data_IF_399583970373
#
_entry.id   IF_399583970373
#
_cell.length_a   1.000
_cell.length_b   1.000
_cell.length_c   1.000
_cell.angle_alpha   90.00
_cell.angle_beta   90.00
_cell.angle_gamma   90.00
#
_symmetry.space_group_name_H-M   'P 1'
#
loop_
_entity.id
_entity.type
_entity.pdbx_description
1 polymer ?
#
# COMPACT_ATOMS: atom_id res chain seq x y z
N UNK A 1 12.05 -16.50 -30.94
CA UNK A 1 10.49 -17.12 -29.53
C UNK A 1 11.91 -17.36 -28.74
N UNK A 2 11.72 -16.54 -27.20
CA UNK A 2 11.92 -16.66 -25.85
C UNK A 2 12.03 -18.23 -25.74
N UNK A 3 13.19 -18.85 -25.00
CA UNK A 3 12.73 -20.49 -24.49
C UNK A 3 12.90 -19.99 -22.89
N UNK A 4 11.93 -21.15 -22.01
CA UNK A 4 11.79 -21.40 -21.16
C UNK A 4 13.26 -21.56 -20.18
N UNK A 5 14.29 -22.03 -20.31
CA UNK A 5 15.30 -22.17 -20.15
C UNK A 5 16.34 -20.57 -20.44
N UNK A 6 15.82 -19.48 -21.35
CA UNK A 6 16.59 -18.53 -21.22
C UNK A 6 16.38 -17.33 -19.97
N UNK A 7 17.80 -16.97 -19.99
CA UNK A 7 17.84 -16.12 -18.74
C UNK A 7 16.42 -14.25 -18.34
N UNK A 8 16.39 -14.92 -17.26
CA UNK A 8 15.23 -13.44 -16.80
C UNK A 8 15.74 -12.29 -17.30
N UNK A 9 17.46 -11.66 -17.57
CA UNK A 9 17.36 -10.21 -18.15
C UNK A 9 17.26 -10.51 -19.93
N UNK A 10 16.37 -11.51 -20.26
CA UNK A 10 16.13 -10.74 -21.92
C UNK A 10 14.88 -10.30 -22.03
N UNK A 11 14.57 -9.91 -20.69
CA UNK A 11 12.70 -9.75 -20.29
C UNK A 11 13.15 -7.62 -20.41
N UNK A 12 12.39 -6.92 -21.22
CA UNK A 12 12.16 -6.14 -20.98
C UNK A 12 11.88 -5.30 -19.83
N UNK A 13 12.94 -4.59 -18.91
CA UNK A 13 12.80 -3.68 -17.69
C UNK A 13 13.35 -4.49 -16.86
N UNK A 14 14.24 -5.76 -16.98
CA UNK A 14 15.10 -6.69 -15.68
C UNK A 14 16.49 -6.37 -16.40
N UNK A 15 16.86 -5.13 -16.08
CA UNK A 15 18.32 -4.82 -16.23
C UNK A 15 19.18 -5.33 -14.87
N UNK A 16 20.95 -4.86 -14.68
CA UNK A 16 21.64 -5.80 -14.25
C UNK A 16 20.95 -5.61 -12.69
N UNK A 17 20.40 -4.55 -11.88
CA UNK A 17 20.05 -4.38 -10.68
C UNK A 17 19.06 -4.97 -10.19
N UNK A 18 17.85 -5.64 -11.34
CA UNK A 18 16.71 -6.67 -10.98
C UNK A 18 17.26 -8.07 -10.98
N UNK A 19 18.02 -7.74 -12.51
CA UNK A 19 18.48 -9.53 -12.20
C UNK A 19 19.71 -10.01 -11.21
N UNK A 20 20.03 -8.73 -10.47
CA UNK A 20 21.06 -9.60 -8.70
C UNK A 20 19.74 -9.78 -7.69
N UNK A 21 18.41 -8.63 -7.50
CA UNK A 21 17.76 -8.83 -6.51
C UNK A 21 16.71 -9.91 -6.58
N UNK A 22 16.51 -11.16 -8.07
CA UNK A 22 15.67 -12.01 -8.94
C UNK A 22 16.81 -13.05 -8.46
N UNK A 23 18.23 -12.86 -9.09
CA UNK A 23 18.99 -13.75 -8.20
C UNK A 23 19.02 -14.34 -6.55
N UNK A 24 19.01 -13.22 -5.92
CA UNK A 24 18.73 -13.63 -4.37
C UNK A 24 17.42 -14.22 -3.96
N UNK A 25 16.55 -13.74 -5.15
CA UNK A 25 15.16 -15.10 -5.27
C UNK A 25 15.28 -16.68 -5.60
N UNK A 26 17.22 -16.86 -5.90
CA UNK A 26 16.94 -17.86 -6.96
C UNK A 26 16.20 -18.19 -8.11
N UNK A 27 15.96 -17.51 -8.59
CA UNK A 27 15.65 -17.06 -10.28
C UNK A 27 16.44 -16.49 -10.87
N UNK A 28 17.09 -17.51 -12.09
CA UNK A 28 17.59 -17.36 -12.97
C UNK A 28 17.18 -17.23 -14.66
N UNK A 29 16.17 -17.72 -14.65
CA UNK A 29 15.54 -18.30 -15.98
C UNK A 29 14.03 -17.64 -16.15
N UNK A 30 13.36 -17.76 -17.30
CA UNK A 30 11.97 -17.20 -17.84
C UNK A 30 11.18 -19.01 -16.81
N UNK A 31 11.58 -20.14 -16.74
CA UNK A 31 10.62 -21.00 -16.19
C UNK A 31 10.96 -20.26 -14.74
N UNK A 32 11.52 -20.07 -13.97
CA UNK A 32 11.76 -19.88 -12.57
C UNK A 32 10.93 -18.48 -11.98
N UNK A 33 11.15 -17.44 -13.18
CA UNK A 33 9.64 -16.49 -12.84
C UNK A 33 8.47 -17.14 -13.13
N UNK A 34 7.85 -17.91 -14.25
CA UNK A 34 6.92 -18.17 -14.15
C UNK A 34 6.36 -18.80 -12.88
N UNK A 35 7.50 -20.09 -12.57
CA UNK A 35 6.99 -20.56 -11.37
C UNK A 35 7.21 -19.57 -10.05
N UNK A 36 7.36 -19.02 -10.10
CA UNK A 36 7.76 -18.08 -8.71
C UNK A 36 5.79 -17.47 -8.66
N UNK A 37 5.53 -18.51 -7.77
CA UNK A 37 3.87 -17.82 -7.23
C UNK A 37 3.66 -16.75 -5.91
N UNK A 38 3.26 -16.28 -6.20
CA UNK A 38 2.85 -14.93 -5.42
C UNK A 38 2.22 -15.90 -3.78
N UNK A 39 2.90 -15.09 -2.74
CA UNK A 39 2.74 -15.97 -1.40
C UNK A 39 1.26 -15.68 -1.13
N UNK A 40 0.46 -14.74 -1.73
CA UNK A 40 -0.98 -14.03 -1.55
C UNK A 40 -1.46 -13.23 -2.44
N UNK A 41 -2.73 -13.71 -2.37
CA UNK A 41 -3.49 -12.36 -3.45
C UNK A 41 -4.23 -12.11 -2.55
N UNK A 42 -4.56 -10.09 -2.53
CA UNK A 42 -4.93 -9.24 -2.10
C UNK A 42 -6.11 -9.06 -2.92
N UNK A 43 -7.52 -9.57 -2.49
CA UNK A 43 -8.41 -9.06 -3.17
C UNK A 43 -9.11 -7.92 -2.84
N UNK A 44 -9.15 -7.05 -3.74
CA UNK A 44 -9.22 -5.51 -4.15
C UNK A 44 -10.59 -4.55 -3.97
N UNK A 45 -11.19 -5.97 -4.48
CA UNK A 45 -12.98 -5.78 -5.49
C UNK A 45 -14.14 -5.33 -4.37
N UNK A 46 -13.89 -5.77 -3.15
CA UNK A 46 -14.54 -5.84 -2.30
C UNK A 46 -14.71 -4.52 -1.53
N UNK A 47 -15.18 -3.73 -1.67
CA UNK A 47 -15.31 -2.03 -0.79
C UNK A 47 -16.25 -1.85 0.13
N UNK A 48 -15.58 -2.05 1.42
CA UNK A 48 -16.77 -1.95 2.65
C UNK A 48 -16.97 -0.83 3.55
N UNK A 49 -18.05 -0.59 3.92
CA UNK A 49 -17.60 0.88 4.71
C UNK A 49 -17.01 0.97 5.71
N UNK A 50 -16.73 2.32 6.11
CA UNK A 50 -16.22 2.45 7.50
C UNK A 50 -16.49 1.83 8.40
N UNK A 51 -17.69 1.75 8.98
CA UNK A 51 -18.65 1.42 9.90
C UNK A 51 -18.03 -0.43 9.99
N UNK A 52 -18.04 -1.28 8.87
CA UNK A 52 -17.76 -2.24 8.62
C UNK A 52 -16.08 -2.59 8.73
N UNK A 53 -15.25 -2.01 9.27
CA UNK A 53 -14.28 -2.01 9.14
C UNK A 53 -13.69 -2.79 10.39
N UNK A 54 -13.05 -4.19 10.51
CA UNK A 54 -12.87 -5.12 11.75
C UNK A 54 -11.30 -4.16 12.25
N UNK A 55 -10.70 -4.53 13.46
CA UNK A 55 -9.33 -4.14 13.77
C UNK A 55 -8.67 -5.59 13.66
N UNK A 56 -7.56 -5.11 13.14
CA UNK A 56 -6.67 -6.38 12.61
C UNK A 56 -6.88 -6.70 11.14
N UNK A 57 -7.90 -6.20 10.88
CA UNK A 57 -8.31 -7.25 9.77
C UNK A 57 -8.07 -6.32 8.09
N UNK A 58 -7.49 -6.34 7.15
CA UNK A 58 -7.31 -5.86 5.96
C UNK A 58 -8.19 -5.41 5.26
N UNK A 59 -8.68 -4.51 4.82
CA UNK A 59 -10.08 -4.43 4.13
C UNK A 59 -9.93 -3.03 2.94
N UNK A 60 -10.97 -3.29 1.85
CA UNK A 60 -10.31 -1.83 1.00
C UNK A 60 -11.77 -1.13 1.45
N UNK A 61 -11.50 0.15 1.21
CA UNK A 61 -12.89 1.09 1.28
C UNK A 61 -12.70 2.69 0.81
N UNK A 62 -13.56 3.24 0.50
CA UNK A 62 -13.19 4.71 -0.38
C UNK A 62 -13.54 5.30 0.53
N UNK A 63 -13.16 6.50 0.66
CA UNK A 63 -13.12 7.66 1.46
C UNK A 63 -12.99 8.63 0.99
N UNK A 64 -13.48 9.78 1.19
CA UNK A 64 -13.34 11.39 0.96
C UNK A 64 -12.15 12.17 2.01
N UNK A 65 -10.97 12.41 1.55
CA UNK A 65 -10.19 13.40 2.36
C UNK A 65 -10.39 14.57 3.03
N UNK A 66 -10.55 14.72 4.02
CA UNK A 66 -11.41 15.86 5.36
C UNK A 66 -10.62 16.79 5.30
N UNK A 67 -9.05 16.88 5.24
CA UNK A 67 -8.10 17.81 5.56
C UNK A 67 -7.72 17.69 4.62
N UNK A 68 -6.47 18.83 4.30
CA UNK A 68 -5.14 18.83 3.60
C UNK A 68 -4.17 18.27 4.69
N UNK A 69 -3.45 17.01 3.87
CA UNK A 69 -2.05 16.62 4.40
C UNK A 69 -1.09 17.05 4.75
N UNK A 70 -1.16 17.75 5.86
CA UNK A 70 -0.11 18.13 6.79
C UNK A 70 0.92 17.25 7.49
N UNK A 71 2.62 17.33 6.68
CA UNK A 71 3.55 16.42 7.16
C UNK A 71 4.15 17.43 8.48
N UNK A 72 4.14 17.06 9.50
CA UNK A 72 4.88 16.84 10.82
C UNK A 72 6.20 17.03 10.95
N UNK A 73 7.41 17.13 10.90
CA UNK A 73 8.49 16.51 10.85
C UNK A 73 8.58 16.09 12.56
N UNK A 74 8.86 15.03 13.11
CA UNK A 74 9.14 14.30 14.55
C UNK A 74 10.43 14.25 14.77
N UNK A 75 11.16 14.48 16.06
CA UNK A 75 12.52 14.18 16.84
C UNK A 75 12.91 12.36 16.16
N UNK A 76 13.98 12.53 15.66
CA UNK A 76 14.73 11.67 15.04
C UNK A 76 14.42 11.72 13.55
N UNK A 77 14.16 12.13 12.85
CA UNK A 77 13.99 12.19 11.19
C UNK A 77 12.88 11.41 10.56
N UNK A 78 11.62 11.50 11.88
CA UNK A 78 10.41 10.76 11.18
C UNK A 78 9.48 11.80 10.89
N UNK A 79 8.90 11.62 9.47
CA UNK A 79 8.00 12.32 9.06
C UNK A 79 6.62 11.40 8.80
N UNK A 80 5.48 12.87 10.03
CA UNK A 80 4.02 12.03 10.01
C UNK A 80 3.31 13.20 9.42
N UNK A 81 2.88 11.95 8.33
CA UNK A 81 1.07 12.79 8.07
C UNK A 81 -0.20 12.81 8.69
N UNK A 82 -0.70 12.96 9.51
CA UNK A 82 -2.16 12.46 9.46
C UNK A 82 -3.21 13.46 8.55
N UNK A 83 -3.93 12.77 7.99
CA UNK A 83 -5.07 12.76 7.36
C UNK A 83 -6.62 12.04 8.03
N UNK A 84 -7.53 13.09 7.52
CA UNK A 84 -8.58 12.84 8.05
C UNK A 84 -9.45 12.15 6.95
N UNK A 85 -9.50 10.86 6.98
CA UNK A 85 -11.16 10.51 6.18
C UNK A 85 -12.61 10.49 6.39
N UNK A 86 -13.40 10.59 5.38
CA UNK A 86 -14.37 10.64 5.91
C UNK A 86 -15.38 9.66 4.58
N UNK A 87 -16.51 8.71 5.25
CA UNK A 87 -17.41 8.19 3.98
C UNK A 87 -18.21 8.44 4.68
N UNK A 88 -19.88 7.88 4.05
CA UNK A 88 -21.45 7.91 4.36
C UNK A 88 -21.78 7.86 5.85
N UNK A 89 -20.95 6.31 6.42
CA UNK A 89 -21.13 5.60 7.29
C UNK A 89 -20.09 6.16 8.63
N UNK A 90 -19.36 6.99 8.34
CA UNK A 90 -18.40 7.72 9.46
C UNK A 90 -16.98 8.29 9.05
N UNK A 91 -16.00 8.12 9.97
CA UNK A 91 -14.77 9.09 9.70
C UNK A 91 -13.55 8.00 10.42
N UNK A 92 -12.52 8.39 9.75
CA UNK A 92 -11.53 7.77 9.68
C UNK A 92 -10.31 8.31 10.22
N UNK A 93 -9.07 8.10 11.51
CA UNK A 93 -7.80 8.80 11.21
C UNK A 93 -6.72 7.86 10.41
N UNK A 94 -6.21 8.78 9.15
CA UNK A 94 -5.10 7.98 9.02
C UNK A 94 -3.30 8.70 9.19
N UNK A 95 -2.50 7.96 9.39
CA UNK A 95 -1.35 8.62 9.65
C UNK A 95 -0.53 7.86 8.85
N UNK A 96 0.33 8.41 7.89
CA UNK A 96 1.32 8.15 7.13
C UNK A 96 2.33 8.80 7.39
N UNK A 97 3.75 7.26 8.05
CA UNK A 97 4.66 7.21 8.80
C UNK A 97 5.93 7.34 7.39
N UNK A 98 6.82 8.58 7.13
CA UNK A 98 7.98 7.76 6.08
C UNK A 98 7.69 7.87 4.73
N UNK A 99 5.83 8.25 4.54
CA UNK A 99 5.46 8.35 3.29
C UNK A 99 5.19 9.72 2.64
N UNK A 100 6.22 10.39 2.55
CA UNK A 100 5.83 11.86 2.08
C UNK A 100 4.87 11.94 0.94
N UNK A 101 5.03 11.04 -0.30
CA UNK A 101 4.81 10.94 -1.43
C UNK A 101 3.12 10.38 -1.84
N UNK A 102 3.31 9.17 -0.62
CA UNK A 102 1.66 9.00 -1.22
C UNK A 102 0.69 10.57 -0.04
N UNK A 103 1.23 10.85 1.42
CA UNK A 103 0.70 12.04 1.60
C UNK A 103 0.41 13.34 0.51
N UNK A 104 1.09 13.19 -0.24
CA UNK A 104 1.41 14.55 -1.48
C UNK A 104 0.41 14.18 -2.36
N UNK A 105 -0.01 13.18 -2.72
CA UNK A 105 -0.78 12.69 -4.03
C UNK A 105 -2.43 12.66 -3.19
N UNK A 106 -2.62 12.79 -2.13
CA UNK A 106 -4.14 13.26 -1.76
C UNK A 106 -4.61 14.72 -1.17
N UNK A 107 -5.30 14.81 -2.02
CA UNK A 107 -6.20 16.56 -2.30
C UNK A 107 -7.42 16.44 -1.50
N UNK A 108 -7.63 17.59 -0.73
CA UNK A 108 -8.67 17.93 -0.01
C UNK A 108 -9.95 17.44 -0.66
N UNK A 109 -11.12 17.05 -0.39
CA UNK A 109 -12.36 17.39 -1.10
C UNK A 109 -12.39 15.93 -2.05
N UNK A 110 -11.03 15.18 -1.96
CA UNK A 110 -11.30 13.76 -3.21
C UNK A 110 -11.89 13.06 -2.65
N UNK A 111 -11.94 12.01 -3.40
CA UNK A 111 -12.02 10.45 -3.07
C UNK A 111 -11.32 9.84 -3.71
N UNK A 112 -11.05 8.56 -2.60
CA UNK A 112 -9.55 7.52 -3.17
C UNK A 112 -10.30 6.37 -2.46
N UNK A 113 -9.61 5.24 -2.79
CA UNK A 113 -9.86 3.86 -2.25
C UNK A 113 -8.10 3.42 -1.55
N UNK A 114 -8.38 3.36 -0.51
CA UNK A 114 -7.62 2.68 0.57
C UNK A 114 -7.87 1.53 0.53
N UNK A 115 -6.37 0.88 1.34
CA UNK A 115 -6.50 -1.12 1.61
C UNK A 115 -5.55 -0.58 2.61
N UNK A 116 -5.65 -1.34 3.54
CA UNK A 116 -5.21 -1.42 5.53
C UNK A 116 -6.27 -2.25 6.26
N UNK A 117 -5.56 -2.74 7.09
CA UNK A 117 -6.30 -2.85 8.43
C UNK A 117 -6.27 -1.49 9.57
N UNK A 118 -6.94 -1.57 10.57
CA UNK A 118 -7.63 -0.56 11.76
C UNK A 118 -6.71 -1.01 12.46
N UNK A 119 -6.10 0.06 13.07
CA UNK A 119 -5.74 -0.45 14.53
C UNK A 119 -6.60 0.08 15.36
N UNK A 120 -7.05 -0.17 16.23
CA UNK A 120 -7.63 0.79 17.73
C UNK A 120 -6.53 0.58 18.76
N UNK A 121 -6.73 1.69 19.23
CA UNK A 121 -6.13 2.21 20.78
C UNK A 121 -6.89 2.84 21.51
N UNK A 122 -7.37 2.97 22.88
CA UNK A 122 -8.72 2.96 23.34
C UNK A 122 -9.12 4.28 23.68
N UNK A 123 -8.88 4.88 22.35
CA UNK A 123 -8.81 6.13 22.44
C UNK A 123 -9.73 6.57 20.77
N UNK A 124 -9.58 5.40 19.92
CA UNK A 124 -10.75 5.51 18.62
C UNK A 124 -9.67 4.57 17.31
N UNK A 125 -10.40 4.51 16.76
CA UNK A 125 -10.10 3.36 15.48
C UNK A 125 -9.01 4.45 14.32
N UNK A 126 -7.44 4.11 14.38
CA UNK A 126 -6.96 4.76 13.22
C UNK A 126 -6.21 3.53 12.65
N UNK A 127 -5.70 4.38 11.77
CA UNK A 127 -4.86 3.40 10.35
C UNK A 127 -3.27 4.08 10.13
N UNK A 128 -2.20 3.02 9.73
CA UNK A 128 -1.08 3.34 9.59
C UNK A 128 -0.83 2.94 7.65
N UNK A 129 -0.50 4.02 7.57
CA UNK A 129 0.18 3.71 6.12
C UNK A 129 -0.44 2.75 4.96
N UNK A 130 -2.08 2.81 4.92
CA UNK A 130 -2.50 2.57 3.76
C UNK A 130 -2.35 2.91 2.48
N UNK A 131 -2.16 1.54 1.66
CA UNK A 131 -2.19 1.38 0.43
C UNK A 131 -3.49 2.13 -0.94
#
# INVERSE_FOLDING_TARGET
MAKLSDPVTMLKGVGGARAKQLAQLNIFTLRDLICHFPRGYEDRTKLVPIEKLEPDVPACFRAMVMNTPRTSHIRKGLDLTKVQLADTTGRLNVTFFNNRFAAQQLEYGREYIFYGAVSGDFIGYSMTNPV
#
